data_IF_804446711225
#
_entry.id   IF_804446711225
#
_cell.length_a   1.000
_cell.length_b   1.000
_cell.length_c   1.000
_cell.angle_alpha   90.00
_cell.angle_beta   90.00
_cell.angle_gamma   90.00
#
_symmetry.space_group_name_H-M   'P 1'
#
loop_
_entity.id
_entity.type
_entity.pdbx_description
1 polymer ?
2 branched ?
3 branched ?
4 non-polymer ?
5 non-polymer ?
6 water ?
#
# COMPACT_ATOMS: atom_id res chain seq x y z
N UNK A 35 -2.32 -12.78 27.44
CA UNK A 35 -3.14 -11.57 27.84
C UNK A 35 -2.33 -10.28 28.06
N UNK A 36 -1.24 -10.10 27.32
CA UNK A 36 -0.30 -9.00 27.62
C UNK A 36 -0.91 -7.63 27.36
N UNK A 37 -0.45 -6.65 28.14
CA UNK A 37 -0.86 -5.25 28.00
C UNK A 37 0.37 -4.37 28.07
N UNK A 38 1.30 -4.66 27.16
CA UNK A 38 2.61 -4.02 27.15
C UNK A 38 2.69 -2.76 26.29
N UNK A 39 1.68 -2.52 25.44
CA UNK A 39 1.73 -1.41 24.48
C UNK A 39 2.74 -1.62 23.36
N UNK A 40 2.98 -2.89 23.01
CA UNK A 40 3.89 -3.26 21.93
C UNK A 40 3.25 -4.19 20.86
N UNK A 41 2.01 -4.62 21.07
CA UNK A 41 1.38 -5.61 20.20
C UNK A 41 0.99 -5.03 18.86
N UNK A 42 0.89 -5.91 17.87
CA UNK A 42 0.44 -5.50 16.55
C UNK A 42 -1.00 -5.01 16.56
N UNK A 43 -1.29 -4.05 15.69
CA UNK A 43 -2.64 -3.57 15.48
C UNK A 43 -3.17 -4.07 14.17
N UNK A 44 -4.30 -4.80 14.23
CA UNK A 44 -4.87 -5.44 13.05
C UNK A 44 -5.93 -4.60 12.33
N UNK A 45 -6.00 -3.31 12.71
CA UNK A 45 -6.78 -2.32 11.95
C UNK A 45 -5.85 -1.27 11.33
N UNK A 46 -4.56 -1.62 11.24
CA UNK A 46 -3.55 -0.76 10.63
C UNK A 46 -2.95 -1.52 9.46
N UNK A 47 -3.11 -0.95 8.27
CA UNK A 47 -2.76 -1.58 6.99
C UNK A 47 -1.61 -0.83 6.36
N UNK A 48 -0.51 -1.48 6.04
CA UNK A 48 0.63 -0.79 5.48
C UNK A 48 0.88 -1.29 4.05
N UNK A 49 0.82 -0.35 3.10
CA UNK A 49 0.94 -0.73 1.68
C UNK A 49 2.36 -1.17 1.34
N UNK A 50 2.44 -2.38 0.81
CA UNK A 50 3.69 -3.10 0.60
C UNK A 50 3.84 -3.47 -0.86
N UNK A 51 5.05 -3.31 -1.37
CA UNK A 51 5.36 -3.54 -2.77
C UNK A 51 6.40 -4.65 -2.85
N UNK A 52 6.11 -5.66 -3.67
CA UNK A 52 6.93 -6.86 -3.85
C UNK A 52 7.57 -6.94 -5.22
N UNK A 53 7.81 -5.78 -5.82
CA UNK A 53 8.22 -5.70 -7.21
C UNK A 53 9.74 -5.46 -7.39
N UNK A 54 10.50 -5.50 -6.30
CA UNK A 54 11.95 -5.26 -6.38
C UNK A 54 12.68 -6.55 -6.68
N UNK A 55 13.80 -6.48 -7.41
CA UNK A 55 14.61 -7.68 -7.60
C UNK A 55 16.03 -7.45 -7.16
N UNK A 56 16.76 -8.54 -6.94
CA UNK A 56 18.20 -8.49 -6.71
C UNK A 56 18.88 -9.56 -7.52
N UNK A 57 20.15 -9.31 -7.80
CA UNK A 57 20.94 -10.30 -8.50
C UNK A 57 20.94 -11.62 -7.72
N UNK A 58 20.97 -11.52 -6.39
CA UNK A 58 21.06 -12.70 -5.54
C UNK A 58 19.94 -13.68 -5.82
N UNK A 59 18.72 -13.16 -5.92
CA UNK A 59 17.54 -14.01 -6.07
C UNK A 59 16.95 -14.02 -7.49
N UNK A 60 16.80 -12.83 -8.07
CA UNK A 60 16.11 -12.70 -9.36
C UNK A 60 17.05 -12.60 -10.53
N UNK A 61 18.33 -12.49 -10.23
CA UNK A 61 19.33 -12.27 -11.28
C UNK A 61 19.14 -10.96 -12.01
N UNK A 62 18.44 -10.02 -11.39
CA UNK A 62 18.30 -8.67 -11.94
C UNK A 62 17.67 -7.69 -10.96
N UNK A 63 17.87 -6.39 -11.26
CA UNK A 63 17.45 -5.19 -10.49
C UNK A 63 16.13 -4.57 -10.87
N UNK A 64 15.10 -5.38 -10.83
CA UNK A 64 13.76 -4.93 -11.18
C UNK A 64 13.32 -3.82 -10.21
N UNK A 65 12.70 -2.80 -10.81
CA UNK A 65 12.20 -1.62 -10.13
C UNK A 65 13.28 -0.68 -9.59
N UNK A 66 14.42 -1.20 -9.08
CA UNK A 66 15.53 -0.29 -8.79
C UNK A 66 15.94 0.42 -10.09
N UNK A 67 15.86 -0.31 -11.21
CA UNK A 67 15.89 0.25 -12.57
C UNK A 67 14.46 0.57 -12.96
N UNK A 68 14.23 1.75 -13.54
CA UNK A 68 12.86 2.18 -13.84
C UNK A 68 12.91 3.21 -14.94
N UNK A 69 11.95 3.18 -15.84
CA UNK A 69 11.82 4.22 -16.86
C UNK A 69 11.49 5.55 -16.21
N UNK A 70 12.04 6.62 -16.78
CA UNK A 70 11.70 7.95 -16.36
C UNK A 70 10.48 8.38 -17.16
N UNK A 71 9.46 8.87 -16.48
CA UNK A 71 8.23 9.24 -17.17
C UNK A 71 8.39 10.55 -17.93
N UNK A 72 7.93 10.62 -19.18
CA UNK A 72 7.88 11.93 -19.84
C UNK A 72 6.90 12.86 -19.14
N UNK A 73 7.13 14.14 -19.33
CA UNK A 73 6.26 15.17 -18.79
C UNK A 73 4.95 15.19 -19.59
N UNK A 74 3.80 14.90 -18.94
CA UNK A 74 2.54 14.91 -19.70
C UNK A 74 2.20 16.27 -20.33
N UNK A 75 2.80 17.36 -19.83
CA UNK A 75 2.62 18.70 -20.41
C UNK A 75 3.86 19.21 -21.16
N UNK A 76 4.82 18.34 -21.49
CA UNK A 76 6.14 18.73 -22.02
C UNK A 76 6.38 18.58 -23.52
N UNK A 77 5.34 18.22 -24.24
CA UNK A 77 5.42 18.17 -25.70
C UNK A 77 6.02 16.88 -26.23
N UNK A 78 6.11 16.80 -27.55
CA UNK A 78 6.53 15.59 -28.24
C UNK A 78 8.04 15.50 -28.32
N UNK A 79 8.52 14.31 -28.62
CA UNK A 79 9.94 14.09 -28.84
C UNK A 79 10.78 14.03 -27.58
N UNK A 80 10.17 13.86 -26.41
CA UNK A 80 10.95 13.68 -25.20
C UNK A 80 11.61 12.29 -25.22
N UNK A 81 12.84 12.24 -24.75
CA UNK A 81 13.56 10.97 -24.61
C UNK A 81 14.05 10.98 -23.19
N UNK A 82 13.13 10.73 -22.23
CA UNK A 82 13.46 10.85 -20.82
C UNK A 82 14.49 9.85 -20.32
N UNK A 83 14.57 8.69 -20.96
CA UNK A 83 15.53 7.67 -20.58
C UNK A 83 15.08 6.87 -19.38
N UNK A 84 16.04 6.22 -18.76
CA UNK A 84 15.79 5.26 -17.69
C UNK A 84 16.80 5.43 -16.60
N UNK A 85 16.39 5.10 -15.40
CA UNK A 85 17.29 4.98 -14.25
C UNK A 85 17.81 3.52 -14.30
N UNK A 86 19.14 3.32 -14.27
CA UNK A 86 19.63 1.97 -14.58
C UNK A 86 19.61 0.96 -13.44
N UNK A 87 19.34 1.40 -12.21
CA UNK A 87 19.33 0.49 -11.08
C UNK A 87 20.68 -0.07 -10.72
N UNK A 88 21.73 0.70 -10.96
CA UNK A 88 23.06 0.38 -10.48
C UNK A 88 23.13 0.69 -8.99
N UNK A 89 24.23 0.30 -8.35
CA UNK A 89 24.38 0.64 -6.95
C UNK A 89 24.33 2.18 -6.75
N UNK A 90 24.90 2.90 -7.69
CA UNK A 90 25.01 4.32 -7.62
C UNK A 90 23.70 5.05 -7.99
N UNK A 91 22.89 4.47 -8.88
CA UNK A 91 21.73 5.15 -9.45
C UNK A 91 20.49 4.25 -9.46
N UNK A 92 19.65 4.44 -8.44
CA UNK A 92 18.42 3.70 -8.27
C UNK A 92 17.22 4.63 -8.43
N UNK A 93 16.05 4.03 -8.65
CA UNK A 93 14.83 4.77 -8.94
C UNK A 93 14.12 5.22 -7.66
N UNK A 94 14.83 6.03 -6.87
CA UNK A 94 14.31 6.60 -5.65
C UNK A 94 15.12 7.84 -5.35
N UNK A 95 14.50 8.79 -4.66
CA UNK A 95 15.24 9.93 -4.12
C UNK A 95 15.91 9.57 -2.77
N UNK A 96 15.56 8.44 -2.18
CA UNK A 96 16.15 7.91 -0.96
C UNK A 96 16.90 6.62 -1.28
N UNK A 97 17.57 6.05 -0.27
CA UNK A 97 18.37 4.86 -0.48
C UNK A 97 18.10 3.86 0.63
N UNK A 98 17.67 2.63 0.28
CA UNK A 98 17.32 1.65 1.31
C UNK A 98 18.50 1.23 2.19
N UNK A 99 18.24 1.12 3.50
CA UNK A 99 19.21 0.48 4.40
C UNK A 99 19.58 -0.92 3.94
N UNK A 100 18.62 -1.66 3.37
CA UNK A 100 18.85 -3.03 2.92
C UNK A 100 19.44 -3.12 1.53
N UNK A 101 19.75 -1.99 0.89
CA UNK A 101 20.33 -1.97 -0.45
C UNK A 101 19.32 -2.34 -1.53
N UNK A 102 19.84 -2.71 -2.70
CA UNK A 102 19.01 -3.11 -3.83
C UNK A 102 18.55 -4.55 -3.65
N UNK A 103 17.55 -4.71 -2.80
CA UNK A 103 17.11 -6.02 -2.37
C UNK A 103 16.14 -6.67 -3.38
N UNK A 104 16.05 -7.98 -3.27
CA UNK A 104 15.02 -8.74 -3.96
C UNK A 104 13.84 -8.98 -3.05
N UNK A 105 12.64 -8.70 -3.56
CA UNK A 105 11.42 -9.05 -2.88
C UNK A 105 11.18 -10.56 -2.82
N UNK A 106 11.97 -11.35 -3.55
CA UNK A 106 11.92 -12.81 -3.51
C UNK A 106 12.92 -13.42 -2.53
N UNK A 107 13.74 -12.59 -1.85
CA UNK A 107 14.79 -13.11 -0.97
C UNK A 107 14.17 -13.40 0.39
N UNK A 108 14.07 -14.67 0.79
CA UNK A 108 13.44 -14.94 2.09
C UNK A 108 14.11 -14.22 3.27
N UNK A 109 15.40 -13.93 3.17
CA UNK A 109 16.07 -13.29 4.26
C UNK A 109 15.65 -11.78 4.35
N UNK A 110 15.41 -11.15 3.21
CA UNK A 110 14.85 -9.79 3.20
C UNK A 110 13.44 -9.83 3.78
N UNK A 111 12.65 -10.80 3.39
CA UNK A 111 11.28 -10.86 3.87
C UNK A 111 11.25 -11.01 5.40
N UNK A 112 12.15 -11.82 5.95
CA UNK A 112 12.23 -11.94 7.39
C UNK A 112 12.46 -10.57 8.05
N UNK A 113 13.42 -9.84 7.51
CA UNK A 113 13.75 -8.51 8.01
C UNK A 113 12.57 -7.57 7.90
N UNK A 114 11.88 -7.59 6.77
CA UNK A 114 10.71 -6.76 6.64
C UNK A 114 9.65 -7.10 7.67
N UNK A 115 9.43 -8.39 7.95
CA UNK A 115 8.42 -8.72 8.95
C UNK A 115 8.83 -8.23 10.34
N UNK A 116 10.13 -8.31 10.64
CA UNK A 116 10.61 -7.73 11.90
C UNK A 116 10.39 -6.20 11.96
N UNK A 117 10.50 -5.52 10.81
CA UNK A 117 10.21 -4.10 10.72
C UNK A 117 8.72 -3.81 10.95
N UNK A 118 7.83 -4.65 10.41
CA UNK A 118 6.40 -4.52 10.69
C UNK A 118 6.12 -4.69 12.18
N UNK A 119 6.79 -5.66 12.82
CA UNK A 119 6.63 -5.82 14.27
C UNK A 119 7.08 -4.58 15.01
N UNK A 120 8.21 -4.00 14.62
CA UNK A 120 8.67 -2.75 15.24
C UNK A 120 7.66 -1.61 15.08
N UNK A 121 7.04 -1.54 13.91
CA UNK A 121 6.07 -0.50 13.60
C UNK A 121 4.70 -0.73 14.20
N UNK A 122 4.46 -1.97 14.66
CA UNK A 122 3.15 -2.40 15.20
C UNK A 122 2.05 -2.47 14.15
N UNK A 123 2.45 -2.55 12.87
CA UNK A 123 1.49 -2.60 11.78
C UNK A 123 1.11 -4.06 11.54
N UNK A 124 -0.12 -4.46 11.87
CA UNK A 124 -0.49 -5.84 11.79
C UNK A 124 -0.90 -6.38 10.45
N UNK A 125 -1.19 -5.50 9.48
CA UNK A 125 -1.62 -5.96 8.16
C UNK A 125 -0.73 -5.40 7.07
N UNK A 126 -0.21 -6.29 6.26
CA UNK A 126 0.56 -5.99 5.07
C UNK A 126 -0.40 -6.01 3.88
N UNK A 127 -0.54 -4.86 3.22
CA UNK A 127 -1.50 -4.72 2.10
C UNK A 127 -0.69 -4.81 0.80
N UNK A 128 -0.66 -6.00 0.24
CA UNK A 128 0.25 -6.39 -0.83
C UNK A 128 -0.23 -5.97 -2.20
N UNK A 129 0.58 -5.18 -2.90
CA UNK A 129 0.30 -4.82 -4.30
C UNK A 129 0.07 -6.08 -5.10
N UNK A 130 -0.94 -6.08 -5.98
CA UNK A 130 -1.27 -7.26 -6.75
C UNK A 130 -1.64 -6.84 -8.15
N UNK A 131 -0.78 -7.26 -9.11
CA UNK A 131 -0.80 -6.82 -10.50
C UNK A 131 -1.27 -7.89 -11.47
N UNK A 132 -1.69 -9.05 -10.97
CA UNK A 132 -2.19 -10.11 -11.82
C UNK A 132 -1.17 -10.47 -12.91
N UNK A 133 0.05 -10.73 -12.47
CA UNK A 133 1.10 -11.00 -13.44
C UNK A 133 1.01 -12.38 -14.06
N UNK A 134 0.30 -13.31 -13.44
CA UNK A 134 0.11 -14.66 -13.99
C UNK A 134 1.47 -15.28 -14.33
N UNK A 135 2.35 -15.27 -13.35
CA UNK A 135 3.66 -15.82 -13.54
C UNK A 135 4.11 -16.51 -12.30
N UNK A 136 4.87 -17.55 -12.53
CA UNK A 136 5.31 -18.36 -11.41
C UNK A 136 6.16 -17.59 -10.40
N UNK A 137 6.90 -16.59 -10.82
CA UNK A 137 7.75 -15.86 -9.88
C UNK A 137 6.90 -15.06 -8.90
N UNK A 138 5.76 -14.54 -9.36
CA UNK A 138 4.68 -13.83 -8.53
C UNK A 138 4.14 -14.80 -7.53
N UNK A 139 3.73 -15.96 -8.02
CA UNK A 139 3.15 -16.96 -7.14
C UNK A 139 4.14 -17.34 -6.03
N UNK A 140 5.40 -17.52 -6.39
CA UNK A 140 6.39 -17.86 -5.38
C UNK A 140 6.51 -16.75 -4.33
N UNK A 141 6.61 -15.50 -4.77
CA UNK A 141 6.70 -14.36 -3.88
C UNK A 141 5.55 -14.28 -2.90
N UNK A 142 4.33 -14.43 -3.42
CA UNK A 142 3.17 -14.31 -2.54
C UNK A 142 3.24 -15.37 -1.44
N UNK A 143 3.57 -16.60 -1.81
CA UNK A 143 3.69 -17.64 -0.81
C UNK A 143 4.77 -17.35 0.21
N UNK A 144 5.91 -16.85 -0.24
CA UNK A 144 7.00 -16.51 0.69
C UNK A 144 6.57 -15.40 1.65
N UNK A 145 5.84 -14.42 1.15
CA UNK A 145 5.40 -13.30 1.99
C UNK A 145 4.39 -13.80 3.03
N UNK A 146 3.41 -14.61 2.63
CA UNK A 146 2.47 -15.18 3.58
C UNK A 146 3.19 -15.97 4.66
N UNK A 147 4.13 -16.82 4.26
CA UNK A 147 4.84 -17.64 5.23
C UNK A 147 5.62 -16.80 6.20
N UNK A 148 6.35 -15.81 5.69
CA UNK A 148 7.17 -14.96 6.57
C UNK A 148 6.29 -14.15 7.52
N UNK A 149 5.20 -13.62 6.99
CA UNK A 149 4.27 -12.85 7.81
C UNK A 149 3.75 -13.71 8.95
N UNK A 150 3.36 -14.94 8.67
CA UNK A 150 2.75 -15.75 9.72
C UNK A 150 3.71 -16.00 10.86
N UNK A 151 5.01 -16.09 10.59
CA UNK A 151 5.98 -16.34 11.65
C UNK A 151 5.96 -15.23 12.71
N UNK A 152 5.52 -14.03 12.33
CA UNK A 152 5.50 -12.88 13.20
C UNK A 152 4.08 -12.42 13.49
N UNK A 153 3.08 -13.26 13.18
CA UNK A 153 1.68 -12.94 13.47
C UNK A 153 1.13 -11.79 12.62
N UNK A 154 1.82 -11.46 11.54
CA UNK A 154 1.33 -10.43 10.63
C UNK A 154 0.34 -11.06 9.66
N UNK A 155 -0.64 -10.26 9.27
CA UNK A 155 -1.65 -10.69 8.30
C UNK A 155 -1.42 -10.02 6.96
N UNK A 156 -1.94 -10.60 5.90
CA UNK A 156 -1.76 -10.12 4.54
C UNK A 156 -3.13 -9.99 3.90
N UNK A 157 -3.34 -8.82 3.26
CA UNK A 157 -4.46 -8.61 2.37
C UNK A 157 -3.93 -8.13 1.03
N UNK A 158 -4.77 -8.12 0.01
CA UNK A 158 -4.34 -7.72 -1.33
C UNK A 158 -4.87 -6.34 -1.71
N UNK A 159 -3.99 -5.62 -2.40
CA UNK A 159 -4.25 -4.30 -2.96
C UNK A 159 -4.35 -4.48 -4.48
N UNK A 160 -5.59 -4.53 -4.98
CA UNK A 160 -5.86 -4.92 -6.35
C UNK A 160 -5.62 -3.74 -7.29
N UNK A 161 -4.58 -3.87 -8.10
CA UNK A 161 -4.08 -2.80 -8.93
C UNK A 161 -4.81 -2.75 -10.27
N UNK A 162 -4.62 -1.68 -11.05
CA UNK A 162 -5.31 -1.53 -12.36
C UNK A 162 -4.60 -2.30 -13.45
N UNK A 163 -4.73 -3.62 -13.38
CA UNK A 163 -4.11 -4.52 -14.36
C UNK A 163 -4.89 -4.44 -15.69
N UNK A 164 -4.27 -4.91 -16.79
CA UNK A 164 -4.87 -4.73 -18.10
C UNK A 164 -6.25 -5.36 -18.21
N UNK A 165 -7.20 -4.60 -18.74
CA UNK A 165 -8.58 -5.04 -18.94
C UNK A 165 -9.27 -5.45 -17.66
N UNK A 166 -8.81 -4.95 -16.50
CA UNK A 166 -9.50 -5.20 -15.26
C UNK A 166 -10.97 -4.81 -15.42
N UNK A 167 -11.86 -5.69 -14.97
CA UNK A 167 -13.29 -5.47 -15.06
C UNK A 167 -13.94 -6.32 -13.98
N UNK A 168 -15.24 -6.16 -13.74
CA UNK A 168 -15.81 -6.86 -12.58
C UNK A 168 -15.84 -8.38 -12.75
N UNK A 169 -15.88 -8.88 -13.98
CA UNK A 169 -15.90 -10.33 -14.19
C UNK A 169 -14.54 -10.94 -13.87
N UNK A 170 -13.45 -10.41 -14.45
CA UNK A 170 -12.17 -10.95 -14.08
C UNK A 170 -11.78 -10.59 -12.65
N UNK A 171 -12.27 -9.50 -12.10
CA UNK A 171 -12.06 -9.24 -10.67
C UNK A 171 -12.69 -10.33 -9.85
N UNK A 172 -13.93 -10.71 -10.17
CA UNK A 172 -14.57 -11.79 -9.43
C UNK A 172 -13.73 -13.05 -9.53
N UNK A 173 -13.30 -13.39 -10.74
CA UNK A 173 -12.53 -14.60 -10.96
C UNK A 173 -11.24 -14.58 -10.15
N UNK A 174 -10.60 -13.42 -10.08
CA UNK A 174 -9.37 -13.26 -9.33
C UNK A 174 -9.57 -13.28 -7.83
N UNK A 175 -10.67 -12.70 -7.35
CA UNK A 175 -11.02 -12.79 -5.93
C UNK A 175 -11.26 -14.25 -5.56
N UNK A 176 -12.00 -14.97 -6.38
CA UNK A 176 -12.23 -16.41 -6.16
C UNK A 176 -10.88 -17.13 -6.10
N UNK A 177 -9.99 -16.84 -7.05
CA UNK A 177 -8.69 -17.49 -7.08
C UNK A 177 -7.89 -17.21 -5.82
N UNK A 178 -7.84 -15.94 -5.43
CA UNK A 178 -7.04 -15.57 -4.26
C UNK A 178 -7.58 -16.18 -2.97
N UNK A 179 -8.92 -16.17 -2.81
CA UNK A 179 -9.51 -16.77 -1.62
C UNK A 179 -9.32 -18.30 -1.65
N UNK A 180 -9.46 -18.92 -2.82
CA UNK A 180 -9.28 -20.37 -2.92
C UNK A 180 -7.84 -20.76 -2.61
N UNK A 181 -6.89 -20.03 -3.19
CA UNK A 181 -5.46 -20.37 -3.07
C UNK A 181 -4.92 -20.08 -1.68
N UNK A 182 -5.31 -18.94 -1.14
CA UNK A 182 -4.68 -18.40 0.07
C UNK A 182 -5.58 -18.29 1.28
N UNK A 183 -6.88 -18.53 1.12
CA UNK A 183 -7.81 -18.31 2.21
C UNK A 183 -7.62 -19.15 3.45
N UNK A 184 -7.01 -20.32 3.28
CA UNK A 184 -6.73 -21.17 4.44
C UNK A 184 -5.34 -20.93 5.00
N UNK A 185 -4.55 -20.03 4.42
CA UNK A 185 -3.26 -19.73 4.97
C UNK A 185 -3.47 -18.97 6.29
N UNK A 186 -2.74 -19.32 7.34
CA UNK A 186 -2.97 -18.64 8.61
C UNK A 186 -2.72 -17.13 8.62
N UNK A 187 -1.95 -16.62 7.67
CA UNK A 187 -1.71 -15.19 7.58
C UNK A 187 -2.73 -14.44 6.74
N UNK A 188 -3.67 -15.12 6.11
CA UNK A 188 -4.66 -14.45 5.28
C UNK A 188 -5.57 -13.60 6.15
N UNK A 189 -5.65 -12.31 5.87
CA UNK A 189 -6.41 -11.40 6.73
C UNK A 189 -7.91 -11.61 6.65
N UNK A 190 -8.57 -11.59 7.80
CA UNK A 190 -10.04 -11.48 7.85
C UNK A 190 -10.43 -10.49 8.93
N UNK A 191 -11.50 -9.77 8.64
CA UNK A 191 -12.15 -8.87 9.59
C UNK A 191 -13.56 -9.38 9.79
N UNK A 192 -13.89 -9.76 11.02
CA UNK A 192 -15.22 -10.35 11.34
C UNK A 192 -15.61 -11.47 10.34
N UNK A 193 -14.62 -12.28 10.01
CA UNK A 193 -14.81 -13.40 9.12
C UNK A 193 -14.69 -13.15 7.63
N UNK A 194 -14.49 -11.90 7.20
CA UNK A 194 -14.45 -11.57 5.80
C UNK A 194 -13.04 -11.18 5.38
N UNK A 195 -12.58 -11.66 4.23
CA UNK A 195 -11.38 -11.07 3.62
C UNK A 195 -11.62 -9.58 3.32
N UNK A 196 -10.54 -8.87 3.06
CA UNK A 196 -10.61 -7.43 2.71
C UNK A 196 -9.71 -7.15 1.52
N UNK A 197 -10.20 -6.40 0.56
CA UNK A 197 -9.40 -5.96 -0.57
C UNK A 197 -9.46 -4.44 -0.68
N UNK A 198 -8.31 -3.82 -0.96
CA UNK A 198 -8.26 -2.43 -1.41
C UNK A 198 -8.27 -2.40 -2.92
N UNK A 199 -9.05 -1.53 -3.54
CA UNK A 199 -9.15 -1.47 -4.99
C UNK A 199 -8.59 -0.12 -5.48
N UNK A 200 -7.37 -0.16 -6.02
CA UNK A 200 -6.74 1.07 -6.47
C UNK A 200 -7.39 1.57 -7.75
N UNK A 201 -7.57 2.90 -7.86
CA UNK A 201 -8.14 3.51 -9.05
C UNK A 201 -9.47 2.84 -9.41
N UNK A 202 -10.30 2.62 -8.37
CA UNK A 202 -11.59 1.99 -8.57
C UNK A 202 -12.53 2.79 -9.48
N UNK A 203 -12.30 4.11 -9.56
CA UNK A 203 -13.08 4.98 -10.44
C UNK A 203 -12.95 4.65 -11.92
N UNK A 204 -11.95 3.86 -12.30
CA UNK A 204 -11.80 3.43 -13.68
C UNK A 204 -12.90 2.43 -14.09
N UNK A 205 -13.71 1.93 -13.14
CA UNK A 205 -14.83 1.04 -13.43
C UNK A 205 -16.08 1.76 -12.94
N UNK A 206 -17.09 1.82 -13.81
CA UNK A 206 -18.32 2.50 -13.51
C UNK A 206 -19.08 1.85 -12.37
N UNK A 207 -19.80 2.66 -11.57
CA UNK A 207 -20.65 2.06 -10.53
C UNK A 207 -21.66 1.05 -11.04
N UNK A 208 -22.20 1.23 -12.26
CA UNK A 208 -23.12 0.23 -12.77
C UNK A 208 -22.49 -1.15 -12.92
N UNK A 209 -21.21 -1.20 -13.22
CA UNK A 209 -20.47 -2.46 -13.27
C UNK A 209 -20.20 -2.97 -11.85
N UNK A 210 -19.69 -2.10 -10.98
CA UNK A 210 -19.45 -2.51 -9.60
C UNK A 210 -20.68 -3.12 -8.95
N UNK A 211 -21.86 -2.53 -9.20
CA UNK A 211 -23.10 -3.01 -8.60
C UNK A 211 -23.34 -4.51 -8.90
N UNK A 212 -22.93 -4.95 -10.09
CA UNK A 212 -23.13 -6.34 -10.47
C UNK A 212 -22.34 -7.31 -9.60
N UNK A 213 -21.21 -6.84 -9.11
CA UNK A 213 -20.33 -7.62 -8.24
C UNK A 213 -20.66 -7.46 -6.76
N UNK A 214 -21.06 -6.25 -6.37
CA UNK A 214 -21.07 -5.85 -4.97
C UNK A 214 -22.43 -5.57 -4.36
N UNK A 215 -23.47 -5.37 -5.14
CA UNK A 215 -24.81 -5.35 -4.55
C UNK A 215 -25.22 -6.77 -4.20
N UNK A 216 -26.00 -6.96 -3.13
CA UNK A 216 -26.52 -8.31 -2.85
C UNK A 216 -27.35 -8.89 -3.99
N UNK A 217 -27.93 -8.03 -4.82
CA UNK A 217 -28.71 -8.46 -5.96
C UNK A 217 -27.96 -8.49 -7.26
N UNK A 218 -26.68 -8.16 -7.24
CA UNK A 218 -25.94 -8.06 -8.45
C UNK A 218 -25.86 -9.34 -9.26
N UNK A 219 -25.81 -9.21 -10.57
CA UNK A 219 -25.76 -10.32 -11.49
C UNK A 219 -24.71 -11.37 -11.17
N UNK A 220 -23.54 -10.89 -10.72
CA UNK A 220 -22.40 -11.77 -10.39
C UNK A 220 -21.95 -11.50 -8.97
N UNK A 221 -22.90 -11.34 -8.07
CA UNK A 221 -22.56 -10.88 -6.73
C UNK A 221 -21.62 -11.85 -6.02
N UNK A 222 -20.77 -11.28 -5.18
CA UNK A 222 -20.05 -12.02 -4.16
C UNK A 222 -20.76 -12.03 -2.84
N UNK A 223 -21.79 -11.20 -2.66
CA UNK A 223 -22.45 -11.13 -1.34
C UNK A 223 -23.14 -12.45 -1.06
N UNK A 224 -23.04 -12.90 0.20
CA UNK A 224 -23.66 -14.16 0.65
C UNK A 224 -23.06 -15.40 0.01
N UNK A 225 -21.89 -15.27 -0.60
CA UNK A 225 -21.19 -16.40 -1.19
C UNK A 225 -19.94 -16.70 -0.36
N UNK A 226 -19.29 -17.79 -0.71
CA UNK A 226 -18.01 -18.15 -0.13
C UNK A 226 -16.92 -17.12 -0.39
N UNK A 227 -17.16 -16.23 -1.35
CA UNK A 227 -16.15 -15.29 -1.81
C UNK A 227 -16.47 -13.88 -1.44
N UNK A 228 -17.39 -13.69 -0.47
CA UNK A 228 -17.72 -12.37 0.01
C UNK A 228 -16.46 -11.76 0.65
N UNK A 229 -16.36 -10.42 0.59
CA UNK A 229 -15.21 -9.71 1.10
C UNK A 229 -15.60 -8.26 1.36
N UNK A 230 -14.83 -7.61 2.21
CA UNK A 230 -14.89 -6.17 2.37
C UNK A 230 -14.13 -5.51 1.25
N UNK A 231 -14.81 -4.70 0.46
CA UNK A 231 -14.23 -4.10 -0.73
C UNK A 231 -14.10 -2.60 -0.45
N UNK A 232 -12.86 -2.14 -0.44
CA UNK A 232 -12.52 -0.78 -0.07
C UNK A 232 -12.09 -0.02 -1.31
N UNK A 233 -12.93 0.90 -1.78
CA UNK A 233 -12.65 1.65 -2.99
C UNK A 233 -11.87 2.93 -2.71
N UNK A 234 -11.32 3.53 -3.75
CA UNK A 234 -10.50 4.72 -3.61
C UNK A 234 -11.35 5.98 -3.71
N UNK A 235 -11.48 6.72 -2.62
CA UNK A 235 -12.14 8.04 -2.65
C UNK A 235 -11.12 9.06 -3.14
N UNK A 236 -11.39 9.65 -4.31
CA UNK A 236 -10.52 10.66 -4.91
C UNK A 236 -11.02 12.08 -4.72
N UNK A 237 -12.08 12.45 -5.44
CA UNK A 237 -12.45 13.85 -5.61
C UNK A 237 -13.53 14.31 -4.64
N UNK A 238 -14.33 15.29 -5.03
CA UNK A 238 -15.24 15.94 -4.09
C UNK A 238 -16.41 15.05 -3.70
N UNK A 239 -17.06 15.35 -2.56
CA UNK A 239 -18.19 14.53 -2.14
C UNK A 239 -19.32 14.43 -3.17
N UNK A 240 -19.53 15.49 -3.95
CA UNK A 240 -20.62 15.44 -4.94
C UNK A 240 -20.45 14.30 -5.94
N UNK A 241 -19.21 13.95 -6.24
CA UNK A 241 -18.89 12.83 -7.11
C UNK A 241 -18.76 11.54 -6.30
N UNK A 242 -18.00 11.58 -5.20
CA UNK A 242 -17.62 10.34 -4.52
C UNK A 242 -18.73 9.71 -3.73
N UNK A 243 -19.62 10.52 -3.12
CA UNK A 243 -20.69 9.93 -2.31
C UNK A 243 -21.58 9.01 -3.16
N UNK A 244 -22.13 9.50 -4.30
CA UNK A 244 -22.95 8.60 -5.09
C UNK A 244 -22.14 7.46 -5.70
N UNK A 245 -20.87 7.70 -6.05
CA UNK A 245 -20.03 6.62 -6.58
C UNK A 245 -19.98 5.46 -5.58
N UNK A 246 -19.62 5.76 -4.36
CA UNK A 246 -19.43 4.73 -3.33
C UNK A 246 -20.73 4.02 -3.05
N UNK A 247 -21.83 4.78 -2.92
CA UNK A 247 -23.13 4.16 -2.66
C UNK A 247 -23.57 3.29 -3.81
N UNK A 248 -23.51 3.82 -5.03
CA UNK A 248 -24.02 3.12 -6.19
C UNK A 248 -23.16 1.92 -6.58
N UNK A 249 -21.88 1.97 -6.23
CA UNK A 249 -20.96 0.85 -6.48
C UNK A 249 -21.06 -0.24 -5.43
N UNK A 250 -21.68 0.06 -4.27
CA UNK A 250 -21.82 -0.89 -3.18
C UNK A 250 -20.49 -1.31 -2.56
N UNK A 251 -19.52 -0.40 -2.56
CA UNK A 251 -18.32 -0.61 -1.77
C UNK A 251 -18.64 -0.70 -0.30
N UNK A 252 -17.87 -1.49 0.44
CA UNK A 252 -18.01 -1.55 1.89
C UNK A 252 -17.33 -0.40 2.60
N UNK A 253 -16.40 0.27 1.91
CA UNK A 253 -15.67 1.35 2.51
C UNK A 253 -14.80 2.02 1.50
N UNK A 254 -13.93 2.92 1.98
CA UNK A 254 -13.09 3.68 1.11
C UNK A 254 -11.82 4.08 1.81
N UNK A 255 -10.77 4.26 1.00
CA UNK A 255 -9.47 4.72 1.43
C UNK A 255 -9.03 5.81 0.50
N UNK A 256 -7.89 6.46 0.81
CA UNK A 256 -7.49 7.67 0.07
C UNK A 256 -6.16 7.56 -0.65
N UNK A 257 -5.34 6.62 -0.22
CA UNK A 257 -4.00 6.27 -0.73
C UNK A 257 -2.94 7.37 -0.63
N UNK A 258 -3.15 8.50 -1.32
CA UNK A 258 -2.01 9.36 -1.62
C UNK A 258 -1.38 9.92 -0.36
N UNK A 259 -0.03 9.82 -0.32
CA UNK A 259 0.69 10.31 0.84
C UNK A 259 0.86 11.81 0.85
N UNK A 260 0.68 12.45 -0.31
CA UNK A 260 0.89 13.90 -0.44
C UNK A 260 -0.39 14.66 -0.14
N UNK A 261 -0.36 15.43 0.96
CA UNK A 261 -1.56 16.17 1.37
C UNK A 261 -1.99 17.09 0.25
N UNK A 262 -3.28 17.15 0.02
CA UNK A 262 -3.84 18.04 -0.97
C UNK A 262 -3.76 17.56 -2.40
N UNK A 263 -3.18 16.39 -2.65
CA UNK A 263 -3.09 15.89 -4.02
C UNK A 263 -4.50 15.65 -4.60
N UNK A 264 -5.39 15.14 -3.76
CA UNK A 264 -6.81 15.00 -4.08
C UNK A 264 -7.60 15.56 -2.90
N UNK A 265 -8.91 15.73 -3.11
CA UNK A 265 -9.81 16.03 -1.99
C UNK A 265 -9.66 14.99 -0.88
N UNK A 266 -9.63 13.71 -1.29
CA UNK A 266 -9.56 12.64 -0.32
C UNK A 266 -8.27 12.61 0.50
N UNK A 267 -7.17 13.08 -0.10
CA UNK A 267 -5.89 13.13 0.59
C UNK A 267 -5.62 14.49 1.22
N UNK A 268 -6.69 15.25 1.48
CA UNK A 268 -6.61 16.52 2.20
C UNK A 268 -7.16 16.27 3.59
N UNK A 269 -6.28 16.16 4.61
CA UNK A 269 -6.76 15.68 5.91
C UNK A 269 -7.80 16.51 6.61
N UNK A 270 -7.91 17.80 6.30
CA UNK A 270 -8.99 18.60 6.88
C UNK A 270 -10.39 18.13 6.43
N UNK A 271 -10.47 17.30 5.38
CA UNK A 271 -11.73 16.72 4.99
C UNK A 271 -12.11 15.45 5.73
N UNK A 272 -11.20 14.90 6.52
CA UNK A 272 -11.40 13.57 7.09
C UNK A 272 -12.50 13.49 8.14
N UNK A 273 -12.69 14.52 8.95
CA UNK A 273 -13.81 14.50 9.90
C UNK A 273 -15.14 14.35 9.15
N UNK A 274 -15.34 15.14 8.10
CA UNK A 274 -16.57 15.10 7.30
C UNK A 274 -16.74 13.79 6.56
N UNK A 275 -15.63 13.26 6.04
CA UNK A 275 -15.67 11.98 5.34
C UNK A 275 -16.07 10.86 6.31
N UNK A 276 -15.51 10.89 7.51
CA UNK A 276 -15.86 9.91 8.51
C UNK A 276 -17.34 10.01 8.93
N UNK A 277 -17.84 11.23 9.10
CA UNK A 277 -19.24 11.43 9.44
C UNK A 277 -20.15 10.80 8.39
N UNK A 278 -19.82 11.05 7.13
CA UNK A 278 -20.60 10.47 6.03
C UNK A 278 -20.50 8.93 6.03
N UNK A 279 -19.28 8.41 6.23
CA UNK A 279 -19.09 6.97 6.28
C UNK A 279 -19.98 6.36 7.36
N UNK A 280 -19.95 6.93 8.56
CA UNK A 280 -20.71 6.38 9.67
C UNK A 280 -22.22 6.42 9.36
N UNK A 281 -22.69 7.53 8.79
CA UNK A 281 -24.11 7.67 8.42
C UNK A 281 -24.56 6.66 7.38
N UNK A 282 -23.63 6.18 6.54
CA UNK A 282 -23.95 5.31 5.41
C UNK A 282 -23.43 3.89 5.56
N UNK A 283 -22.98 3.52 6.77
CA UNK A 283 -22.55 2.16 7.03
C UNK A 283 -21.30 1.76 6.27
N UNK A 284 -20.41 2.71 5.99
CA UNK A 284 -19.18 2.47 5.26
C UNK A 284 -17.98 2.56 6.17
N UNK A 285 -16.94 1.81 5.84
CA UNK A 285 -15.68 1.83 6.57
C UNK A 285 -14.69 2.81 5.92
N UNK A 286 -14.30 3.85 6.61
CA UNK A 286 -13.30 4.80 6.11
C UNK A 286 -11.94 4.45 6.67
N UNK A 287 -10.98 4.24 5.77
CA UNK A 287 -9.62 3.88 6.11
C UNK A 287 -8.68 4.94 5.50
N UNK A 288 -8.59 6.12 6.13
CA UNK A 288 -7.72 7.16 5.57
C UNK A 288 -6.28 6.66 5.45
N UNK A 289 -5.58 7.17 4.44
CA UNK A 289 -4.18 6.82 4.24
C UNK A 289 -3.28 7.97 4.71
N UNK A 290 -2.29 7.62 5.52
CA UNK A 290 -1.32 8.58 6.03
C UNK A 290 0.05 8.17 5.55
N UNK A 291 0.91 9.16 5.33
CA UNK A 291 2.28 8.87 4.95
C UNK A 291 3.25 9.90 5.47
N UNK A 292 4.55 9.58 5.37
CA UNK A 292 5.56 10.41 6.01
C UNK A 292 6.11 11.55 5.16
N UNK A 293 5.76 11.56 3.88
CA UNK A 293 6.26 12.54 2.93
C UNK A 293 6.00 12.00 1.53
N UNK A 294 6.46 12.77 0.54
CA UNK A 294 6.32 12.38 -0.85
C UNK A 294 7.39 13.05 -1.67
N UNK A 295 8.07 12.28 -2.52
CA UNK A 295 8.93 12.87 -3.56
C UNK A 295 9.23 11.77 -4.57
N UNK A 296 8.94 12.09 -5.85
CA UNK A 296 9.10 11.10 -6.91
C UNK A 296 9.88 11.64 -8.08
N UNK A 297 10.72 12.66 -7.85
CA UNK A 297 11.31 13.37 -8.98
C UNK A 297 12.46 12.62 -9.67
N UNK A 298 13.00 11.53 -9.12
CA UNK A 298 13.93 10.72 -9.94
C UNK A 298 13.17 10.07 -11.11
N UNK A 299 11.97 9.54 -10.86
CA UNK A 299 11.19 8.91 -11.93
C UNK A 299 10.22 9.86 -12.63
N UNK A 300 9.87 10.97 -12.01
CA UNK A 300 8.93 11.96 -12.57
C UNK A 300 9.52 13.33 -12.32
N UNK A 301 10.56 13.75 -13.09
CA UNK A 301 11.29 14.99 -12.79
C UNK A 301 10.45 16.25 -12.83
N UNK A 302 9.36 16.18 -13.59
CA UNK A 302 8.39 17.24 -13.79
C UNK A 302 7.35 17.35 -12.67
N UNK A 303 7.38 16.45 -11.70
CA UNK A 303 6.32 16.36 -10.70
C UNK A 303 6.66 17.00 -9.36
N UNK A 304 7.55 18.00 -9.39
CA UNK A 304 8.01 18.60 -8.14
C UNK A 304 6.93 19.26 -7.30
N UNK A 305 5.82 19.70 -7.90
CA UNK A 305 4.76 20.34 -7.11
C UNK A 305 4.12 19.40 -6.08
N UNK A 306 4.29 18.08 -6.27
CA UNK A 306 3.72 17.09 -5.34
C UNK A 306 4.68 16.78 -4.18
N UNK A 307 5.90 17.33 -4.21
CA UNK A 307 6.82 17.07 -3.09
C UNK A 307 6.21 17.53 -1.79
N UNK A 308 6.30 16.68 -0.78
CA UNK A 308 5.96 17.03 0.61
C UNK A 308 7.15 16.66 1.45
N UNK A 309 7.74 17.66 2.09
CA UNK A 309 8.96 17.49 2.89
C UNK A 309 8.66 16.79 4.23
N UNK A 310 9.56 15.90 4.62
CA UNK A 310 9.37 15.10 5.84
C UNK A 310 9.51 15.89 7.14
N UNK A 311 10.34 16.92 7.13
CA UNK A 311 10.62 17.80 8.31
C UNK A 311 10.88 16.99 9.57
N UNK A 312 11.79 16.02 9.51
CA UNK A 312 12.21 15.27 10.71
C UNK A 312 11.07 14.57 11.40
N UNK A 313 10.05 14.21 10.63
CA UNK A 313 8.90 13.49 11.14
C UNK A 313 7.65 14.32 11.38
N UNK A 314 7.77 15.65 11.30
CA UNK A 314 6.64 16.50 11.63
C UNK A 314 5.50 16.33 10.62
N UNK A 315 5.80 16.10 9.36
CA UNK A 315 4.75 15.85 8.37
C UNK A 315 3.95 14.59 8.73
N UNK A 316 4.68 13.52 9.02
CA UNK A 316 4.03 12.24 9.35
C UNK A 316 3.15 12.42 10.58
N UNK A 317 3.70 13.09 11.60
CA UNK A 317 2.96 13.32 12.83
C UNK A 317 1.66 14.05 12.57
N UNK A 318 1.73 15.11 11.77
CA UNK A 318 0.54 15.90 11.49
C UNK A 318 -0.53 15.08 10.79
N UNK A 319 -0.12 14.26 9.83
CA UNK A 319 -1.07 13.50 9.04
C UNK A 319 -1.71 12.38 9.91
N UNK A 320 -0.88 11.68 10.67
CA UNK A 320 -1.36 10.60 11.52
C UNK A 320 -2.32 11.17 12.57
N UNK A 321 -1.97 12.31 13.14
CA UNK A 321 -2.86 12.93 14.14
C UNK A 321 -4.24 13.24 13.54
N UNK A 322 -4.27 13.76 12.31
CA UNK A 322 -5.55 14.05 11.67
C UNK A 322 -6.40 12.80 11.47
N UNK A 323 -5.75 11.69 11.11
CA UNK A 323 -6.53 10.46 10.93
C UNK A 323 -7.15 10.03 12.26
N UNK A 324 -6.35 10.03 13.32
CA UNK A 324 -6.82 9.61 14.62
C UNK A 324 -7.94 10.53 15.10
N UNK A 325 -7.74 11.84 14.96
CA UNK A 325 -8.74 12.84 15.37
C UNK A 325 -10.05 12.72 14.63
N UNK A 326 -10.03 12.19 13.40
CA UNK A 326 -11.25 12.03 12.64
C UNK A 326 -12.12 10.94 13.23
N UNK A 327 -11.56 10.09 14.10
CA UNK A 327 -12.37 9.08 14.79
C UNK A 327 -12.59 7.83 13.99
N UNK A 328 -11.69 7.53 13.07
CA UNK A 328 -11.81 6.34 12.22
C UNK A 328 -11.48 5.08 13.01
N UNK A 329 -11.92 3.97 12.41
CA UNK A 329 -11.78 2.62 12.93
C UNK A 329 -10.57 1.86 12.42
N UNK A 330 -9.94 2.40 11.37
CA UNK A 330 -8.84 1.73 10.69
C UNK A 330 -8.06 2.81 9.98
N UNK A 331 -6.76 2.57 9.84
CA UNK A 331 -5.85 3.51 9.17
C UNK A 331 -4.95 2.73 8.21
N UNK A 332 -4.66 3.32 7.07
CA UNK A 332 -3.73 2.75 6.13
C UNK A 332 -2.52 3.67 6.02
N UNK A 333 -1.36 3.05 5.77
CA UNK A 333 -0.08 3.75 5.71
C UNK A 333 0.51 3.60 4.32
N UNK A 334 0.68 4.76 3.68
CA UNK A 334 1.34 4.88 2.36
C UNK A 334 2.70 5.46 2.60
N UNK A 335 3.76 4.63 2.72
CA UNK A 335 3.79 3.21 2.38
C UNK A 335 4.87 2.53 3.21
N UNK A 336 4.92 1.20 3.15
CA UNK A 336 6.09 0.54 3.68
C UNK A 336 7.31 0.86 2.83
N UNK A 337 7.17 0.65 1.49
CA UNK A 337 8.33 0.59 0.61
C UNK A 337 8.01 0.98 -0.82
N UNK A 338 7.23 2.06 -1.01
CA UNK A 338 7.08 2.64 -2.35
C UNK A 338 8.23 3.66 -2.50
N UNK A 339 9.43 3.11 -2.78
CA UNK A 339 10.64 3.90 -2.82
C UNK A 339 10.61 4.89 -3.96
N UNK A 340 9.93 4.60 -5.05
CA UNK A 340 9.89 5.53 -6.16
C UNK A 340 9.23 6.83 -5.81
N UNK A 341 8.29 6.77 -4.87
CA UNK A 341 7.46 7.92 -4.52
C UNK A 341 7.88 8.57 -3.21
N UNK A 342 8.91 8.04 -2.56
CA UNK A 342 9.43 8.68 -1.37
C UNK A 342 8.46 8.68 -0.22
N UNK A 343 7.51 7.75 -0.20
CA UNK A 343 6.52 7.66 0.86
C UNK A 343 6.88 6.56 1.87
N UNK A 344 8.04 5.90 1.71
CA UNK A 344 8.33 4.73 2.51
C UNK A 344 8.62 5.05 3.97
N UNK A 345 8.22 4.13 4.85
CA UNK A 345 8.67 4.13 6.24
C UNK A 345 9.82 3.17 6.44
N UNK A 346 10.11 2.29 5.47
CA UNK A 346 11.22 1.37 5.58
C UNK A 346 12.51 2.15 5.81
N UNK A 347 13.43 1.63 6.62
CA UNK A 347 14.68 2.35 6.86
C UNK A 347 15.46 2.69 5.60
N UNK A 348 15.95 3.94 5.61
CA UNK A 348 16.77 4.56 4.58
C UNK A 348 18.05 5.04 5.22
N UNK A 349 19.13 5.08 4.45
CA UNK A 349 20.42 5.50 4.96
C UNK A 349 20.99 6.62 4.12
N UNK A 350 21.85 7.45 4.71
CA UNK A 350 22.55 8.43 3.92
C UNK A 350 23.40 7.76 2.86
N UNK A 351 23.42 8.35 1.66
CA UNK A 351 24.26 7.81 0.59
C UNK A 351 24.48 8.89 -0.43
N UNK A 352 25.75 9.06 -0.77
CA UNK A 352 26.13 9.91 -1.85
C UNK A 352 27.01 9.10 -2.76
N UNK A 353 26.54 8.93 -3.98
CA UNK A 353 27.31 8.19 -4.96
C UNK A 353 27.83 9.17 -5.99
N UNK A 354 28.62 8.65 -6.90
CA UNK A 354 29.12 9.45 -8.01
C UNK A 354 27.99 9.93 -8.92
N UNK A 355 26.82 9.30 -8.84
CA UNK A 355 25.72 9.63 -9.75
C UNK A 355 24.59 10.47 -9.12
N UNK A 356 24.41 10.43 -7.80
CA UNK A 356 23.27 11.09 -7.16
C UNK A 356 23.58 11.24 -5.69
N UNK A 357 23.10 12.36 -5.14
CA UNK A 357 23.13 12.58 -3.71
C UNK A 357 21.73 12.29 -3.19
N UNK A 358 21.55 11.22 -2.45
CA UNK A 358 20.22 10.83 -2.02
C UNK A 358 19.79 11.68 -0.83
N UNK A 359 18.49 11.83 -0.69
CA UNK A 359 17.89 12.27 0.56
C UNK A 359 18.02 11.18 1.61
N UNK A 360 17.84 11.53 2.88
CA UNK A 360 17.92 10.59 3.96
C UNK A 360 17.07 11.10 5.10
N UNK A 361 17.05 10.37 6.22
CA UNK A 361 16.13 10.73 7.31
C UNK A 361 16.63 11.88 8.20
N UNK A 362 17.65 12.55 7.71
CA UNK A 362 18.18 13.81 8.25
C UNK A 362 18.62 13.67 9.70
N UNK A 363 18.00 14.44 10.59
CA UNK A 363 18.33 14.30 12.00
C UNK A 363 17.80 13.05 12.67
N UNK A 364 16.96 12.31 11.98
CA UNK A 364 16.44 11.08 12.54
C UNK A 364 17.25 9.89 12.06
N UNK A 365 17.25 8.86 12.91
CA UNK A 365 17.92 7.60 12.60
C UNK A 365 17.16 6.79 11.52
N UNK A 366 17.83 5.81 10.89
CA UNK A 366 17.17 5.05 9.80
C UNK A 366 15.85 4.41 10.18
N UNK A 367 15.70 3.90 11.41
CA UNK A 367 14.47 3.24 11.84
C UNK A 367 13.44 4.18 12.46
N UNK A 368 13.67 5.49 12.34
CA UNK A 368 12.78 6.43 13.00
C UNK A 368 11.34 6.28 12.58
N UNK A 369 11.10 6.10 11.27
CA UNK A 369 9.70 6.05 10.84
C UNK A 369 9.02 4.76 11.27
N UNK A 370 9.76 3.67 11.48
CA UNK A 370 9.17 2.48 12.09
C UNK A 370 8.78 2.74 13.53
N UNK A 371 9.70 3.31 14.31
CA UNK A 371 9.34 3.52 15.71
C UNK A 371 8.32 4.64 15.88
N UNK A 372 8.31 5.63 14.98
CA UNK A 372 7.26 6.66 15.06
C UNK A 372 5.90 6.11 14.65
N UNK A 373 5.89 5.16 13.71
CA UNK A 373 4.63 4.46 13.42
C UNK A 373 4.12 3.75 14.68
N UNK A 374 5.01 3.07 15.40
CA UNK A 374 4.59 2.39 16.62
C UNK A 374 3.96 3.35 17.63
N UNK A 375 4.56 4.54 17.75
CA UNK A 375 4.03 5.60 18.60
C UNK A 375 2.61 5.92 18.21
N UNK A 376 2.38 6.16 16.91
CA UNK A 376 1.04 6.53 16.45
C UNK A 376 0.06 5.40 16.53
N UNK A 377 0.48 4.15 16.29
CA UNK A 377 -0.40 3.02 16.50
C UNK A 377 -0.87 3.00 17.95
N UNK A 378 0.03 3.28 18.89
CA UNK A 378 -0.39 3.34 20.30
C UNK A 378 -1.42 4.42 20.56
N UNK A 379 -1.21 5.60 19.98
CA UNK A 379 -2.20 6.68 20.12
C UNK A 379 -3.53 6.31 19.49
N UNK A 380 -3.48 5.66 18.33
CA UNK A 380 -4.69 5.18 17.68
C UNK A 380 -5.45 4.19 18.56
N UNK A 381 -4.72 3.26 19.15
CA UNK A 381 -5.34 2.25 20.03
C UNK A 381 -5.93 2.86 21.25
N UNK A 382 -5.26 3.87 21.77
CA UNK A 382 -5.76 4.54 22.97
C UNK A 382 -7.10 5.17 22.71
N UNK A 383 -7.27 5.69 21.49
CA UNK A 383 -8.49 6.34 20.94
C UNK A 383 -9.61 5.43 20.51
N UNK A 384 -9.31 4.16 20.24
CA UNK A 384 -10.20 3.31 19.44
C UNK A 384 -11.54 3.07 20.10
#
# INVERSE_FOLDING_TARGET
>A
MGSSHHHHHHSSGLVPRGSHMDDNNPSNSENNGGNNNLGTELDYDTFCFYYDWYGSEAIDGQYRHWAHAIAPDPNGGSGQNPGTIPGTQESIASNFYPQLGRYSSSDPNILTKHMDMFVMARTGVLALTWWNEQDETEAKRIGLILDAADKKKIKVCFHLEPYPSRNVQNLRENIVKLITRYGNHPAFYRKDGKPLFFIYDSYLIEPSEWEKLLSPGGSITIRNTAYDALMIGLWTSSPTVQRPFILNAHFDGFYTYFAATGFTYGSTPTNWVSMQKWAKENGKIFIPSVGPGYIDTRIRPWNGSVIRTRTDGQYYDAMYRKAIEAGVSAISITSFNEWHEGSQIEPAVPYTSSEFTYLDYENREPDYYLTRTAYWVGKFRESKQ
#
